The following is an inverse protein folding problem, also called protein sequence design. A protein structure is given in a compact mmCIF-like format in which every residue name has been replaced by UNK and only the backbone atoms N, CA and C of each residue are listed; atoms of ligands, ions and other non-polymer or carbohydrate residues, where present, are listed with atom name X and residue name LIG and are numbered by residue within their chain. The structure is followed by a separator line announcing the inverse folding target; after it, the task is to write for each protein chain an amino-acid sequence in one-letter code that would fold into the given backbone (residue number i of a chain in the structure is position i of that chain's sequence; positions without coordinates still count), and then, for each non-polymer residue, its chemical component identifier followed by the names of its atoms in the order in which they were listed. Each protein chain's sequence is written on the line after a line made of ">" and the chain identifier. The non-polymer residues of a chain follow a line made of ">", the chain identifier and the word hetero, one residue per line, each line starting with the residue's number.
data_IF_929304807389
#
_entry.id   IF_929304807389
#
_cell.length_a   1.000
_cell.length_b   1.000
_cell.length_c   1.000
_cell.angle_alpha   90.00
_cell.angle_beta   90.00
_cell.angle_gamma   90.00
#
_symmetry.space_group_name_H-M   'P 1'
#
loop_
_entity.id
_entity.type
_entity.pdbx_description
1 polymer ?
#
# COMPACT_ATOMS: atom_id res chain seq x y z
N UNK A 1 -12.42 -22.61 -0.89
CA UNK A 1 -11.86 -21.05 -1.17
C UNK A 1 -11.16 -20.97 -2.29
N UNK A 2 -10.88 -19.75 -2.90
CA UNK A 2 -9.67 -19.93 -4.02
C UNK A 2 -8.56 -19.40 -3.39
N UNK A 3 -7.06 -20.03 -3.09
CA UNK A 3 -6.09 -19.52 -2.92
C UNK A 3 -5.79 -17.92 -2.76
N UNK A 4 -5.80 -17.25 -3.78
CA UNK A 4 -5.91 -15.81 -3.60
C UNK A 4 -7.10 -14.95 -2.46
N UNK A 5 -8.12 -15.91 -2.19
CA UNK A 5 -9.09 -15.13 -1.28
C UNK A 5 -9.01 -15.90 0.38
N UNK A 6 -7.73 -16.78 -0.11
CA UNK A 6 -7.61 -17.11 1.80
C UNK A 6 -6.76 -16.84 1.93
N UNK A 7 -5.47 -16.35 1.28
CA UNK A 7 -4.58 -15.80 1.42
C UNK A 7 -4.61 -13.87 1.69
N UNK A 8 -5.87 -13.77 1.19
CA UNK A 8 -6.25 -12.42 1.26
C UNK A 8 -6.76 -12.06 2.57
N UNK A 9 -7.77 -12.85 3.05
CA UNK A 9 -8.14 -12.96 4.61
C UNK A 9 -7.20 -12.91 5.39
N UNK A 10 -6.04 -13.98 5.48
CA UNK A 10 -5.14 -14.38 6.52
C UNK A 10 -4.68 -12.72 6.75
N UNK A 11 -4.13 -12.04 4.91
CA UNK A 11 -3.41 -10.85 5.36
C UNK A 11 -4.25 -9.63 5.65
N UNK A 12 -5.34 -9.56 5.38
CA UNK A 12 -6.75 -8.48 6.36
C UNK A 12 -5.91 -9.34 8.06
N UNK A 13 -6.87 -9.89 8.24
CA UNK A 13 -6.55 -10.41 9.62
C UNK A 13 -5.37 -10.27 10.43
N UNK A 14 -4.00 -10.54 9.79
CA UNK A 14 -3.39 -10.29 10.68
C UNK A 14 -2.85 -8.45 10.11
N UNK A 15 -3.71 -7.89 9.19
CA UNK A 15 -3.59 -6.51 9.37
C UNK A 15 -4.24 -5.63 10.47
N UNK A 16 -5.09 -6.35 10.54
CA UNK A 16 -6.31 -6.45 11.49
C UNK A 16 -6.22 -6.59 13.08
N UNK A 17 -4.94 -7.23 13.42
CA UNK A 17 -4.37 -7.54 15.05
C UNK A 17 -4.23 -6.36 15.03
N UNK A 18 -4.63 -5.78 16.30
CA UNK A 18 -4.74 -4.73 17.84
C UNK A 18 -3.25 -4.60 18.24
N UNK A 19 -2.65 -5.52 18.72
CA UNK A 19 -1.31 -5.76 18.68
C UNK A 19 0.03 -4.96 17.90
N UNK A 20 -0.42 -5.34 16.62
CA UNK A 20 0.20 -4.55 15.45
C UNK A 20 0.00 -2.93 15.48
N UNK A 21 -0.88 -2.62 15.55
CA UNK A 21 -1.00 -1.01 15.67
C UNK A 21 -1.13 -0.52 13.85
N UNK A 22 -1.24 -1.21 12.91
CA UNK A 22 -1.48 -1.43 11.71
C UNK A 22 -2.84 -0.48 11.50
N UNK A 23 -3.94 -0.76 11.41
CA UNK A 23 -5.09 0.00 11.67
C UNK A 23 -6.44 0.28 12.99
N UNK A 24 -6.73 1.01 12.85
CA UNK A 24 -7.67 1.31 14.08
C UNK A 24 -9.37 1.20 13.38
N UNK A 25 -10.33 0.87 14.14
CA UNK A 25 -11.52 0.80 13.29
C UNK A 25 -11.63 -0.14 12.46
N UNK A 26 -12.71 0.47 10.95
CA UNK A 26 -13.42 -0.18 10.18
C UNK A 26 -11.58 0.63 9.58
N UNK A 27 -11.32 1.07 9.09
CA UNK A 27 -9.73 1.88 8.18
C UNK A 27 -9.36 0.47 7.43
N UNK A 28 -8.70 1.04 7.05
CA UNK A 28 -7.75 -0.16 6.04
C UNK A 28 -8.36 -0.59 5.00
N UNK A 29 -7.62 -0.89 3.91
CA UNK A 29 -7.97 -1.79 2.68
C UNK A 29 -7.18 -2.60 2.57
N UNK A 30 -7.13 -3.63 1.76
CA UNK A 30 -6.83 -4.96 1.29
C UNK A 30 -7.54 -5.47 -0.36
N UNK A 31 -6.29 -5.53 -1.41
CA UNK A 31 -6.88 -6.15 -2.58
C UNK A 31 -5.89 -7.52 -2.58
N UNK A 32 -6.49 -8.37 -3.50
CA UNK A 32 -5.64 -9.28 -4.89
C UNK A 32 -5.78 -9.40 -5.90
N UNK A 33 -5.06 -9.65 -6.77
CA UNK A 33 -4.86 -10.11 -8.62
C UNK A 33 -5.95 -11.32 -8.41
N UNK A 34 -6.57 -11.62 -9.26
CA UNK A 34 -7.32 -12.76 -9.39
C UNK A 34 -6.44 -13.08 -10.99
N UNK A 35 -7.20 -12.15 -11.71
CA UNK A 35 -6.60 -12.42 -13.49
C UNK A 35 -5.57 -10.95 -14.04
N UNK A 36 -5.96 -10.85 -14.92
CA UNK A 36 -5.80 -9.47 -15.92
C UNK A 36 -6.58 -8.42 -15.54
N UNK A 37 -7.95 -8.85 -15.56
CA UNK A 37 -8.65 -7.87 -15.39
C UNK A 37 -9.74 -7.67 -14.12
N UNK A 38 -9.56 -8.99 -12.91
CA UNK A 38 -10.16 -9.06 -11.76
C UNK A 38 -9.13 -9.09 -10.71
N UNK A 39 -10.38 -8.49 -9.63
CA UNK A 39 -9.25 -8.15 -8.80
C UNK A 39 -10.58 -8.50 -7.35
N UNK A 40 -9.96 -9.24 -6.32
CA UNK A 40 -10.85 -8.93 -4.87
C UNK A 40 -10.44 -7.63 -4.00
N UNK A 41 -11.27 -7.12 -3.91
CA UNK A 41 -10.95 -5.91 -2.63
C UNK A 41 -11.96 -5.87 -1.56
N UNK A 42 -11.44 -5.15 -0.86
CA UNK A 42 -12.51 -4.96 0.85
C UNK A 42 -14.24 -4.17 0.62
N UNK A 43 -15.00 -4.30 0.88
CA UNK A 43 -16.09 -4.03 0.79
C UNK A 43 -16.32 -3.05 1.45
N UNK A 44 -16.60 -1.32 1.76
CA UNK A 44 -17.36 -0.65 2.41
C UNK A 44 -17.78 -0.79 3.76
N UNK A 45 -16.71 -0.52 4.94
CA UNK A 45 -17.88 -0.49 5.74
C UNK A 45 -17.10 -1.96 6.37
N UNK A 46 -16.27 -2.78 5.95
CA UNK A 46 -15.75 -3.71 6.88
C UNK A 46 -14.83 -3.46 7.83
N UNK A 47 -14.34 -4.85 8.60
CA UNK A 47 -13.60 -4.20 9.53
C UNK A 47 -12.25 -5.23 9.05
N UNK A 48 -11.03 -4.69 9.38
CA UNK A 48 -9.82 -6.01 8.64
C UNK A 48 -9.53 -6.75 9.81
N UNK A 49 -9.74 -7.17 10.74
CA UNK A 49 -9.68 -8.00 11.93
C UNK A 49 -10.32 -8.87 12.08
N UNK A 50 -11.93 -8.62 10.91
CA UNK A 50 -12.86 -9.79 11.18
C UNK A 50 -13.44 -9.94 10.02
N UNK A 51 -12.72 -9.57 8.92
CA UNK A 51 -13.13 -9.48 7.17
C UNK A 51 -13.91 -10.86 6.83
N UNK A 52 -14.43 -11.39 6.12
CA UNK A 52 -15.23 -12.32 6.04
C UNK A 52 -15.03 -12.89 4.34
N UNK A 53 -15.24 -13.68 3.69
CA UNK A 53 -15.49 -14.00 2.33
C UNK A 53 -16.49 -13.34 1.36
N UNK A 54 -17.46 -13.26 2.25
CA UNK A 54 -18.97 -12.15 1.42
C UNK A 54 -18.09 -10.90 1.85
N UNK A 55 -17.54 -9.88 2.58
CA UNK A 55 -17.26 -8.83 2.63
C UNK A 55 -16.43 -8.25 1.66
N UNK A 56 -15.43 -9.13 0.67
CA UNK A 56 -14.54 -9.28 -0.20
C UNK A 56 -15.48 -9.48 -1.54
N UNK A 57 -15.22 -8.17 -2.24
CA UNK A 57 -15.95 -8.02 -3.79
C UNK A 57 -15.12 -8.30 -4.91
N UNK A 58 -15.37 -8.91 -5.72
CA UNK A 58 -14.66 -9.21 -6.58
C UNK A 58 -15.12 -8.12 -8.17
N UNK A 59 -14.28 -7.10 -8.79
CA UNK A 59 -14.74 -6.36 -9.45
C UNK A 59 -13.84 -6.71 -10.99
N UNK A 60 -14.23 -6.18 -11.71
CA UNK A 60 -13.75 -5.61 -13.16
C UNK A 60 -12.45 -4.11 -13.21
N UNK A 61 -11.40 -4.45 -12.72
CA UNK A 61 -10.55 -3.38 -13.09
C UNK A 61 -10.52 -2.39 -14.61
N UNK A 62 -11.18 -2.86 -15.20
CA UNK A 62 -11.16 -1.73 -16.63
C UNK A 62 -12.08 -1.01 -16.26
N UNK A 63 -13.36 -1.17 -15.88
CA UNK A 63 -14.38 -0.03 -15.26
C UNK A 63 -13.96 0.72 -14.56
N UNK A 64 -13.09 0.47 -13.59
CA UNK A 64 -12.46 1.50 -12.77
C UNK A 64 -11.45 1.90 -13.43
N UNK A 65 -10.54 2.04 -13.86
CA UNK A 65 -9.54 2.39 -14.82
C UNK A 65 -9.61 3.92 -15.71
N UNK A 66 -11.13 3.23 -16.27
CA UNK A 66 -11.97 4.10 -17.61
C UNK A 66 -12.06 5.28 -16.34
N UNK A 67 -12.45 5.47 -15.39
CA UNK A 67 -12.68 6.51 -14.66
C UNK A 67 -11.07 7.54 -14.22
N UNK A 68 -10.31 6.83 -14.69
CA UNK A 68 -9.30 7.92 -14.27
C UNK A 68 -8.66 8.78 -15.20
N UNK A 69 -9.41 8.20 -16.81
CA UNK A 69 -8.57 8.74 -17.30
C UNK A 69 -9.76 9.79 -17.84
N UNK A 70 -10.98 9.81 -17.36
CA UNK A 70 -11.95 11.08 -17.63
C UNK A 70 -11.23 12.43 -16.63
N UNK A 71 -11.59 13.60 -17.07
CA UNK A 71 -10.65 15.04 -16.71
C UNK A 71 -11.33 15.37 -15.47
N UNK A 72 -13.18 14.94 -14.95
CA UNK A 72 -13.46 15.42 -13.78
C UNK A 72 -14.33 14.38 -13.56
N UNK A 73 -14.71 13.80 -12.15
CA UNK A 73 -15.06 12.62 -11.95
C UNK A 73 -15.86 13.22 -10.21
N UNK A 74 -17.06 12.69 -10.07
CA UNK A 74 -17.45 13.22 -8.63
C UNK A 74 -17.65 11.91 -7.77
N UNK A 75 -18.30 12.23 -6.90
CA UNK A 75 -18.34 10.98 -6.37
C UNK A 75 -19.35 10.03 -6.30
N UNK A 76 -20.56 10.55 -7.05
CA UNK A 76 -22.04 9.87 -7.28
C UNK A 76 -21.59 9.01 -8.97
N UNK A 77 -20.45 9.82 -9.26
CA UNK A 77 -20.15 9.11 -10.67
C UNK A 77 -18.98 7.74 -10.47
N UNK A 78 -18.12 7.81 -8.99
CA UNK A 78 -17.41 7.12 -8.68
C UNK A 78 -18.31 6.16 -7.97
N UNK A 79 -18.93 6.27 -7.41
CA UNK A 79 -19.74 5.22 -6.60
C UNK A 79 -20.78 4.37 -7.68
N UNK A 80 -21.00 5.05 -8.56
CA UNK A 80 -22.06 4.39 -9.98
C UNK A 80 -21.13 3.63 -10.38
N UNK A 81 -20.05 3.36 -11.18
CA UNK A 81 -18.88 2.80 -11.95
C UNK A 81 -18.25 1.86 -10.54
N UNK A 82 -18.04 1.90 -9.29
CA UNK A 82 -18.02 1.16 -8.58
C UNK A 82 -18.68 -0.38 -8.31
N UNK A 83 -20.07 0.48 -8.17
CA UNK A 83 -21.37 -0.30 -8.19
C UNK A 83 -21.41 -1.26 -9.70
N UNK A 84 -21.31 -0.69 -10.65
CA UNK A 84 -21.23 -1.71 -11.92
C UNK A 84 -19.96 -2.14 -12.28
N UNK A 85 -19.20 -1.74 -11.85
CA UNK A 85 -17.69 -2.91 -11.53
C UNK A 85 -17.59 -4.22 -11.26
N UNK A 86 -18.45 -4.42 -10.00
CA UNK A 86 -18.64 -5.76 -10.11
C UNK A 86 -19.21 -6.93 -10.53
N UNK A 87 -18.62 -7.80 -10.39
CA UNK A 87 -18.40 -9.09 -11.08
C UNK A 87 -20.58 -10.04 -10.87
N UNK A 88 -20.51 -10.27 -9.01
CA UNK A 88 -21.61 -10.20 -9.18
C UNK A 88 -22.22 -8.90 -8.40
N UNK A 89 -23.24 -8.83 -9.12
CA UNK A 89 -24.21 -7.20 -9.11
C UNK A 89 -25.09 -7.11 -7.56
N UNK A 90 -25.01 -8.42 -6.94
CA UNK A 90 -25.15 -8.74 -5.25
C UNK A 90 -24.49 -8.86 -4.34
N UNK A 91 -23.01 -8.82 -4.87
CA UNK A 91 -22.44 -8.34 -3.82
C UNK A 91 -22.30 -7.03 -3.30
N UNK A 92 -21.56 -7.03 -2.13
CA UNK A 92 -21.65 -5.66 -1.32
C UNK A 92 -21.08 -4.47 -2.02
N UNK A 93 -21.11 -3.06 -1.72
CA UNK A 93 -20.35 -2.05 -2.29
C UNK A 93 -19.07 -2.10 -1.82
N UNK A 94 -18.13 -1.71 -3.30
CA UNK A 94 -16.77 -1.87 -2.76
C UNK A 94 -16.30 -0.96 -2.30
N UNK A 95 -15.58 -0.22 -1.19
CA UNK A 95 -14.51 0.69 -0.59
C UNK A 95 -14.28 1.68 -2.07
N UNK A 96 -14.24 2.93 -1.91
CA UNK A 96 -13.94 3.78 -2.85
C UNK A 96 -12.65 3.87 -2.81
N UNK A 97 -11.67 3.19 -2.16
CA UNK A 97 -10.75 3.35 -2.13
C UNK A 97 -9.94 2.15 -3.72
N UNK A 98 -11.20 1.54 -3.43
CA UNK A 98 -10.69 0.22 -5.43
C UNK A 98 -10.42 1.13 -6.04
N UNK A 99 -10.54 2.13 -6.32
CA UNK A 99 -10.22 3.37 -7.72
C UNK A 99 -8.61 3.35 -7.62
N UNK A 100 -8.11 3.71 -7.01
CA UNK A 100 -6.34 3.49 -6.80
C UNK A 100 -5.47 1.89 -6.60
N UNK A 101 -6.26 0.68 -5.85
CA UNK A 101 -6.51 -0.68 -5.74
C UNK A 101 -6.17 -1.56 -7.49
N UNK A 102 -7.09 -1.06 -8.35
CA UNK A 102 -7.68 -1.35 -9.36
C UNK A 102 -6.47 -1.13 -10.23
N UNK A 103 -6.16 0.03 -10.46
CA UNK A 103 -4.78 0.48 -11.29
C UNK A 103 -3.32 -0.03 -10.55
N UNK A 104 -2.67 -0.31 -9.24
CA UNK A 104 -1.60 -0.55 -8.67
C UNK A 104 -1.79 -2.26 -8.93
N UNK A 105 -3.29 -2.95 -9.04
CA UNK A 105 -3.17 -4.54 -9.82
C UNK A 105 -2.88 -4.31 -10.98
N UNK A 106 -2.40 -3.34 -11.80
CA UNK A 106 -1.83 -3.60 -13.09
C UNK A 106 -0.35 -3.57 -13.22
N UNK A 107 0.21 -3.02 -11.94
CA UNK A 107 2.23 -2.84 -11.97
C UNK A 107 2.38 -4.32 -11.58
N UNK A 108 3.44 -4.68 -12.76
CA UNK A 108 3.99 -5.76 -12.88
C UNK A 108 4.30 -6.23 -11.51
N UNK A 109 4.42 -7.41 -11.62
CA UNK A 109 4.81 -8.30 -10.02
C UNK A 109 4.19 -8.01 -8.81
N UNK A 110 2.45 -7.21 -8.70
CA UNK A 110 2.02 -6.82 -7.99
C UNK A 110 0.97 -7.80 -8.00
N UNK A 111 0.50 -8.54 -6.86
CA UNK A 111 -0.86 -9.54 -6.93
C UNK A 111 -1.50 -9.00 -5.21
N UNK A 112 -1.06 -8.67 -4.57
CA UNK A 112 -1.24 -7.99 -2.99
C UNK A 112 -1.28 -6.51 -3.15
N UNK A 113 -2.05 -5.67 -2.32
CA UNK A 113 -2.32 -4.54 -2.38
C UNK A 113 -2.69 -4.26 -0.52
N UNK A 114 -1.95 -3.78 0.05
CA UNK A 114 -2.60 -3.17 1.58
C UNK A 114 -3.09 -1.63 1.55
N UNK A 115 -3.90 -0.91 2.12
CA UNK A 115 -3.59 0.05 2.67
C UNK A 115 -3.82 0.27 4.21
N UNK A 116 -3.03 1.54 5.05
CA UNK A 116 -3.33 1.25 6.64
C UNK A 116 -2.87 2.70 6.81
N UNK A 117 -3.16 3.06 8.14
CA UNK A 117 -2.56 4.25 8.66
C UNK A 117 -2.03 4.12 10.46
N UNK A 118 -1.26 3.58 9.88
CA UNK A 118 -0.10 3.56 11.47
C UNK A 118 -0.39 4.37 12.33
N UNK A 119 -0.40 4.83 13.44
CA UNK A 119 -0.55 5.89 14.31
C UNK A 119 0.95 6.60 14.14
N UNK A 120 2.17 5.82 14.41
CA UNK A 120 3.84 6.53 13.70
C UNK A 120 3.85 7.14 12.49
N UNK A 121 3.68 6.23 11.24
CA UNK A 121 3.46 6.79 10.17
C UNK A 121 3.06 8.14 10.01
N UNK A 122 1.13 7.99 10.24
CA UNK A 122 0.85 9.37 10.53
C UNK A 122 1.30 10.80 11.09
N UNK A 123 2.13 10.38 12.74
CA UNK A 123 2.52 11.31 13.07
C UNK A 123 3.63 12.13 12.06
N UNK A 124 4.39 11.22 11.76
CA UNK A 124 5.51 11.89 10.19
C UNK A 124 4.97 12.48 9.10
N UNK A 125 3.59 11.77 8.40
CA UNK A 125 2.92 11.82 7.43
C UNK A 125 2.05 13.75 7.66
N UNK A 126 1.69 13.62 8.78
CA UNK A 126 1.36 15.21 9.34
C UNK A 126 2.13 16.25 9.12
N UNK A 127 3.62 15.65 9.03
CA UNK A 127 4.75 16.65 9.26
C UNK A 127 5.22 17.25 7.74
N UNK A 128 5.91 18.08 7.66
CA UNK A 128 6.91 18.56 6.44
C UNK A 128 7.62 18.14 6.18
N UNK A 129 8.39 16.51 7.03
CA UNK A 129 8.93 15.28 6.93
C UNK A 129 8.67 14.20 6.03
N UNK A 130 7.57 14.12 5.73
CA UNK A 130 6.91 13.14 5.08
C UNK A 130 7.57 12.73 3.90
N UNK A 131 8.01 13.73 3.39
CA UNK A 131 8.45 13.16 1.98
C UNK A 131 10.30 13.21 2.00
N UNK A 132 10.55 13.50 3.15
CA UNK A 132 11.86 13.04 3.18
C UNK A 132 12.17 11.69 3.77
N UNK A 133 10.94 11.33 4.79
CA UNK A 133 11.35 9.65 4.94
C UNK A 133 10.50 8.55 4.07
N UNK A 134 10.04 9.68 3.10
CA UNK A 134 9.67 8.32 1.68
C UNK A 134 10.81 8.11 1.14
N UNK A 135 11.65 8.80 0.81
CA UNK A 135 12.79 9.46 0.41
C UNK A 135 14.45 8.39 0.61
N UNK A 136 14.45 8.67 2.15
CA UNK A 136 15.15 8.55 2.58
C UNK A 136 15.39 7.32 3.99
N UNK A 137 16.58 6.24 3.82
CA UNK A 137 16.71 5.39 5.00
C UNK A 137 17.64 5.58 5.81
N UNK A 138 17.30 5.21 7.15
CA UNK A 138 17.98 5.40 8.55
C UNK A 138 18.81 3.98 8.39
N UNK A 139 18.25 3.23 8.14
CA UNK A 139 19.23 1.40 8.66
C UNK A 139 18.78 0.41 7.33
N UNK A 140 19.54 -0.64 7.77
CA UNK A 140 19.50 -1.52 6.66
C UNK A 140 18.41 -2.61 6.19
N UNK A 141 17.27 -2.44 7.04
CA UNK A 141 16.50 -3.39 6.98
C UNK A 141 15.08 -2.81 6.57
N UNK A 142 15.51 -1.21 6.63
CA UNK A 142 14.24 -0.67 6.06
C UNK A 142 14.37 -0.41 4.78
N UNK A 143 15.95 -0.46 3.94
CA UNK A 143 16.38 -0.53 2.22
C UNK A 143 15.64 -2.16 2.21
N UNK A 144 16.15 -3.39 2.99
CA UNK A 144 15.60 -4.65 2.28
C UNK A 144 14.33 -5.25 2.43
N UNK A 145 13.26 -4.18 3.24
CA UNK A 145 12.20 -4.08 3.01
C UNK A 145 10.82 -3.41 2.63
N UNK A 146 11.18 -1.85 2.37
CA UNK A 146 10.69 -0.36 2.06
C UNK A 146 11.04 -0.11 0.76
N UNK A 147 12.71 -0.86 0.27
CA UNK A 147 13.64 -0.45 -0.93
C UNK A 147 14.58 0.54 -1.00
N UNK A 148 15.28 1.09 -1.93
CA UNK A 148 15.78 2.36 -1.20
C UNK A 148 15.27 3.32 -1.30
N UNK A 149 14.06 3.80 -1.85
CA UNK A 149 13.11 4.21 -1.58
C UNK A 149 11.47 4.53 -1.52
N UNK A 150 10.68 4.55 -1.22
CA UNK A 150 9.21 4.81 -0.99
C UNK A 150 8.53 6.03 -2.39
N UNK A 151 7.48 5.63 -2.99
CA UNK A 151 6.65 6.67 -3.25
C UNK A 151 6.33 8.10 -2.80
N UNK A 152 6.29 9.46 -2.76
CA UNK A 152 5.73 9.89 -2.00
C UNK A 152 4.67 10.67 -3.16
N UNK A 153 3.21 10.48 -2.28
CA UNK A 153 2.51 10.97 -2.99
C UNK A 153 1.81 12.28 -2.06
N UNK A 154 1.82 13.76 -2.29
CA UNK A 154 1.20 14.51 -2.00
C UNK A 154 -0.28 14.55 -1.87
N UNK A 155 -1.02 15.29 -0.61
CA UNK A 155 -2.32 15.06 0.17
C UNK A 155 -3.10 15.46 -1.62
N UNK A 156 -4.17 14.19 -1.62
CA UNK A 156 -4.99 14.71 -2.89
C UNK A 156 -6.14 14.25 -1.88
N UNK A 157 -7.84 14.50 -2.35
CA UNK A 157 -8.94 14.17 -2.09
C UNK A 157 -9.32 12.93 -2.14
N UNK A 158 -9.83 11.92 -1.35
CA UNK A 158 -10.14 10.74 -1.58
C UNK A 158 -10.57 10.13 -2.85
N UNK A 159 -11.07 9.11 -3.29
CA UNK A 159 -11.59 8.56 -4.39
C UNK A 159 -10.47 8.74 -6.04
N UNK A 160 -11.31 9.31 -6.98
CA UNK A 160 -10.34 9.66 -8.21
C UNK A 160 -9.61 10.50 -8.00
N UNK A 161 -9.06 11.27 -7.60
CA UNK A 161 -8.21 12.61 -7.55
C UNK A 161 -6.89 11.69 -6.55
N UNK A 162 -6.76 11.28 -5.69
CA UNK A 162 -6.14 10.45 -5.29
C UNK A 162 -5.44 9.51 -5.87
N UNK A 163 -6.75 8.22 -6.53
CA UNK A 163 -6.20 7.59 -7.17
C UNK A 163 -5.34 7.84 -8.85
N UNK A 164 -5.37 9.39 -9.06
CA UNK A 164 -4.80 9.69 -10.31
C UNK A 164 -3.45 10.27 -9.65
N UNK A 165 -3.44 10.67 -8.60
CA UNK A 165 -2.07 11.25 -8.25
C UNK A 165 -1.05 10.00 -7.77
N UNK A 166 -1.77 8.96 -7.31
CA UNK A 166 -1.29 7.86 -7.32
C UNK A 166 -0.38 7.06 -8.32
N UNK A 167 -1.19 7.08 -9.46
CA UNK A 167 -0.79 6.60 -10.81
C UNK A 167 0.23 7.54 -11.71
N UNK A 168 -0.20 8.81 -11.32
CA UNK A 168 1.08 10.05 -11.77
C UNK A 168 2.15 9.93 -10.70
N UNK A 169 2.79 9.78 -9.70
CA UNK A 169 3.66 9.48 -8.91
C UNK A 169 4.33 8.44 -9.36
N UNK A 170 3.73 7.56 -9.45
CA UNK A 170 4.51 5.55 -9.48
C UNK A 170 4.93 5.71 -10.30
N UNK A 171 3.89 6.40 -11.55
CA UNK A 171 4.45 6.44 -12.86
C UNK A 171 5.86 6.94 -13.01
N UNK A 172 5.82 8.86 -12.66
CA UNK A 172 7.12 9.44 -12.63
C UNK A 172 8.29 8.57 -11.95
N UNK A 173 8.07 7.84 -10.93
CA UNK A 173 9.36 7.50 -10.44
C UNK A 173 10.19 6.23 -11.38
N UNK A 174 9.27 5.53 -11.74
CA UNK A 174 9.12 4.13 -12.64
C UNK A 174 10.08 4.89 -13.94
N UNK A 175 9.38 5.61 -14.81
CA UNK A 175 10.36 6.43 -15.78
C UNK A 175 11.67 7.06 -15.54
N UNK A 176 11.28 7.90 -14.28
CA UNK A 176 12.97 8.29 -13.65
C UNK A 176 13.76 7.03 -13.34
N UNK A 177 13.80 5.79 -13.11
CA UNK A 177 14.18 4.73 -12.90
C UNK A 177 14.54 4.36 -11.17
N UNK A 178 13.95 5.96 -10.47
CA UNK A 178 14.21 5.95 -9.01
C UNK A 178 13.43 4.63 -8.24
N UNK A 179 12.46 4.32 -8.45
CA UNK A 179 11.86 3.10 -7.83
C UNK A 179 11.28 2.10 -9.11
N UNK A 180 11.93 1.18 -9.75
CA UNK A 180 11.14 -0.06 -10.78
C UNK A 180 9.85 -0.69 -10.01
N UNK A 181 9.72 -1.22 -9.03
CA UNK A 181 8.75 -1.37 -8.55
C UNK A 181 8.61 -1.09 -6.73
N UNK A 182 7.64 -0.29 -7.01
CA UNK A 182 7.33 0.18 -5.51
C UNK A 182 6.74 -0.93 -4.73
N UNK A 183 7.84 -1.07 -3.17
CA UNK A 183 6.96 -2.11 -1.84
C UNK A 183 6.49 -0.77 -1.24
N UNK A 184 6.46 0.34 -1.02
CA UNK A 184 5.98 1.52 -0.24
C UNK A 184 5.47 2.55 -0.71
N UNK A 185 4.30 3.18 -0.58
CA UNK A 185 3.69 4.10 -1.60
C UNK A 185 3.38 5.22 0.29
N UNK A 186 3.90 5.87 0.04
CA UNK A 186 3.83 7.20 1.25
C UNK A 186 2.67 8.52 0.96
N UNK A 187 1.68 8.08 1.84
CA UNK A 187 0.60 9.32 1.20
C UNK A 187 0.47 10.58 2.43
N UNK A 188 1.02 11.39 1.83
CA UNK A 188 0.99 12.73 3.01
C UNK A 188 -0.60 13.04 3.35
N UNK A 189 -0.56 13.01 4.84
CA UNK A 189 -2.18 13.28 5.83
C UNK A 189 -2.93 12.36 5.79
N UNK A 190 -2.58 11.03 5.21
CA UNK A 190 -3.79 10.33 4.75
C UNK A 190 -3.18 8.22 5.69
N UNK A 191 -1.71 8.04 4.83
CA UNK A 191 -1.47 7.06 5.78
C UNK A 191 -0.05 6.25 4.43
N UNK A 192 -0.56 4.98 4.49
CA UNK A 192 0.61 4.29 3.80
C UNK A 192 0.23 3.03 2.58
N UNK A 193 0.33 2.84 1.39
CA UNK A 193 0.02 1.52 0.58
C UNK A 193 1.38 0.83 0.87
N UNK A 194 1.09 -0.66 1.22
CA UNK A 194 2.03 -1.56 1.34
C UNK A 194 1.63 -2.49 -0.95
N UNK A 195 2.54 -2.96 -1.15
CA UNK A 195 2.64 -3.61 -2.59
C UNK A 195 3.68 -4.62 -2.69
N UNK A 196 2.86 -6.14 -3.21
CA UNK A 196 4.17 -6.86 -2.89
C UNK A 196 3.42 -8.23 -3.82
N UNK A 197 4.20 -9.24 -4.31
CA UNK A 197 4.17 -10.62 -5.16
C UNK A 197 2.76 -11.35 -4.27
N UNK A 198 3.73 -11.56 -2.93
CA UNK A 198 3.02 -12.08 -1.81
C UNK A 198 2.62 -10.94 -0.43
N UNK A 199 1.35 -11.83 0.14
CA UNK A 199 0.96 -11.14 0.82
C UNK A 199 1.60 -10.95 2.62
N UNK A 200 2.68 -12.10 2.74
CA UNK A 200 3.85 -11.71 3.49
C UNK A 200 4.41 -10.71 3.51
N UNK A 201 5.02 -10.03 1.61
CA UNK A 201 5.90 -9.26 1.90
C UNK A 201 5.38 -7.94 1.78
N UNK A 202 3.83 -8.12 1.57
CA UNK A 202 3.21 -6.53 2.06
C UNK A 202 2.94 -6.54 3.09
N UNK A 203 2.29 -7.71 4.38
CA UNK A 203 2.63 -6.78 5.82
C UNK A 203 4.17 -6.99 6.07
N UNK A 204 4.78 -7.16 5.95
CA UNK A 204 6.27 -7.20 6.14
C UNK A 204 6.63 -5.27 5.71
N UNK A 205 6.48 -4.86 4.71
CA UNK A 205 6.79 -3.72 4.51
C UNK A 205 5.88 -3.00 5.25
N UNK A 206 4.72 -3.21 5.65
CA UNK A 206 3.91 -2.38 6.37
C UNK A 206 4.50 -2.30 8.09
N UNK A 207 4.86 -3.34 8.55
CA UNK A 207 5.46 -3.48 9.53
C UNK A 207 6.61 -2.77 9.57
N UNK A 208 7.52 -3.26 8.86
CA UNK A 208 8.93 -2.23 8.58
C UNK A 208 8.61 -0.68 8.81
N UNK A 209 7.36 -0.12 7.91
CA UNK A 209 7.36 1.07 7.41
C UNK A 209 7.18 1.87 9.25
N UNK A 210 5.92 1.28 10.08
CA UNK A 210 5.49 1.51 10.98
C UNK A 210 7.04 1.56 11.96
N UNK A 211 7.52 0.42 12.01
CA UNK A 211 9.03 0.35 12.78
C UNK A 211 9.76 1.79 12.65
N UNK A 212 10.17 1.83 11.21
CA UNK A 212 10.89 2.83 10.42
C UNK A 212 9.96 4.21 11.10
N UNK A 213 8.55 5.24 10.97
CA UNK A 213 8.42 5.92 11.53
C UNK A 213 8.67 6.19 13.14
N UNK A 214 8.42 4.74 13.81
CA UNK A 214 9.04 4.94 15.29
C UNK A 214 10.35 5.51 15.63
N UNK A 215 11.13 5.06 14.86
CA UNK A 215 12.66 5.37 14.58
C UNK A 215 12.90 6.83 14.70
N UNK A 216 11.93 7.04 13.19
CA UNK A 216 11.97 8.29 12.80
C UNK A 216 11.66 9.45 13.93
N UNK A 217 10.76 9.42 14.65
CA UNK A 217 10.15 10.23 15.38
C UNK A 217 11.06 9.99 16.32
N UNK A 218 11.29 8.98 17.20
CA UNK A 218 12.37 9.50 17.76
C UNK A 218 13.72 9.48 18.35
N UNK A 219 14.29 9.72 16.26
CA UNK A 219 15.57 10.43 16.11
C UNK A 219 14.84 11.45 15.93
N UNK A 220 14.08 12.35 15.63
CA UNK A 220 13.64 13.83 15.29
C UNK A 220 13.74 14.48 17.04
N UNK A 221 13.56 13.99 17.72
CA UNK A 221 13.70 14.25 19.26
C UNK A 221 15.06 14.50 19.69
N UNK A 222 16.01 13.92 18.97
CA UNK A 222 17.31 13.58 19.16
C UNK A 222 18.21 14.13 18.55
N UNK A 223 17.64 16.17 17.54
CA UNK A 223 18.35 16.69 16.92
C UNK A 223 18.36 15.65 15.02
N UNK A 224 17.24 14.98 14.85
CA UNK A 224 17.08 14.94 13.69
C UNK A 224 17.46 13.30 13.35
N UNK A 225 17.27 12.77 11.94
CA UNK A 225 17.84 11.16 11.79
C UNK A 225 18.75 11.51 11.33
N UNK A 226 19.53 10.66 11.06
CA UNK A 226 20.66 10.08 10.42
C UNK A 226 20.53 9.51 9.48
N UNK A 227 20.62 9.77 8.21
CA UNK A 227 20.49 8.77 6.88
C UNK A 227 21.70 8.05 5.86
N UNK A 228 21.16 6.90 5.86
CA UNK A 228 22.53 6.28 5.08
C UNK A 228 22.64 6.84 4.01
N UNK A 229 24.06 6.80 3.33
CA UNK A 229 24.33 7.80 1.96
C UNK A 229 23.72 6.65 0.93
N UNK A 230 23.31 7.47 0.13
CA UNK A 230 22.45 6.86 -1.39
C UNK A 230 23.52 5.29 -2.14
N UNK A 231 24.72 5.39 -1.83
CA UNK A 231 25.58 4.41 -2.22
C UNK A 231 25.55 3.15 -1.44
N UNK A 232 25.27 3.05 -0.28
CA UNK A 232 24.78 2.31 0.84
C UNK A 232 23.59 1.45 1.07
N UNK A 233 22.72 2.42 0.77
CA UNK A 233 21.48 2.09 0.49
C UNK A 233 21.15 1.45 -0.98
N UNK A 234 22.07 1.70 -2.06
CA UNK A 234 21.59 1.11 -3.45
C UNK A 234 22.81 -0.54 -3.09
N UNK A 235 24.10 -0.44 -2.62
CA UNK A 235 24.60 -2.24 -2.47
C UNK A 235 23.22 -3.03 -1.27
N UNK A 236 22.54 -2.24 -0.55
CA UNK A 236 21.81 -3.16 0.10
C UNK A 236 20.85 -3.73 -0.20
N UNK A 237 20.41 -3.20 -1.33
CA UNK A 237 19.44 -3.74 -2.17
C UNK A 237 19.64 -4.28 -3.31
N UNK A 238 21.06 -4.65 -4.09
CA UNK A 238 21.59 -5.60 -4.80
C UNK A 238 21.76 -7.21 -3.86
N UNK A 239 20.93 -8.08 -4.50
CA UNK A 239 20.86 -10.12 -3.90
C UNK A 239 22.21 -10.32 -3.91
N UNK A 240 23.14 -10.09 -3.92
CA UNK A 240 24.44 -10.19 -3.67
C UNK A 240 24.91 -9.97 -2.03
N UNK A 241 24.12 -8.67 -2.22
CA UNK A 241 24.37 -8.55 -0.32
C UNK A 241 23.60 -9.11 0.42
N UNK A 242 22.54 -9.45 0.14
CA UNK A 242 21.41 -10.22 0.61
C UNK A 242 21.13 -11.58 1.44
N UNK A 243 22.24 -12.18 0.37
CA UNK A 243 22.79 -13.79 0.64
C UNK A 243 23.68 -14.03 1.45
N UNK A 244 24.30 -13.13 2.25
CA UNK A 244 25.22 -13.40 3.50
C UNK A 244 24.18 -12.99 5.03
N UNK A 245 23.01 -12.73 4.91
CA UNK A 245 22.16 -13.24 6.25
C UNK A 245 21.30 -14.07 6.33
N UNK A 246 21.37 -15.22 7.29
CA UNK A 246 20.58 -16.19 7.10
C UNK A 246 19.10 -15.66 7.75
N UNK A 247 18.30 -16.40 6.95
CA UNK A 247 16.68 -16.77 7.20
C UNK A 247 16.50 -17.02 8.20
N UNK A 248 16.14 -15.47 9.40
CA UNK A 248 15.77 -16.01 10.55
C UNK A 248 13.95 -15.80 10.29
N UNK A 249 13.49 -16.30 9.95
CA UNK A 249 11.85 -16.73 10.29
C UNK A 249 11.78 -18.79 9.17
N UNK A 250 11.88 -18.75 10.39
CA UNK A 250 11.52 -20.94 10.70
C UNK A 250 11.58 -21.29 12.46
N UNK A 251 10.12 -20.61 12.68
CA UNK A 251 9.49 -21.01 13.41
C UNK A 251 7.72 -20.34 13.31
#
# INVERSE_FOLDING_TARGET
>A
MSEPLERLLWLSHEIGRADRGLVDLNEGNVSARLDDDRFLVKASGSAMSTLTSEELVECHASKILELLDMPLVDSAELDATLMDARVDKSARRPSREAAFHAWLQQVEGIRYVAYCTPAACLQVLCSPMAETFAEQRMFPDQVTHNGVASVFVPYADPGSPLAREIRGRVTLNQRRGSVRVPRLIVLQNRGIIALGATPEAVLTALLMAEKSARVFVGAALLNGPLFLKPGQSQKLENPSAASQRPRILKQ
#
